data_IF_672059220791
#
_entry.id   IF_672059220791
#
_cell.length_a   1.000
_cell.length_b   1.000
_cell.length_c   1.000
_cell.angle_alpha   90.00
_cell.angle_beta   90.00
_cell.angle_gamma   90.00
#
_symmetry.space_group_name_H-M   'P 1'
#
loop_
_entity.id
_entity.type
_entity.pdbx_description
1 polymer ?
#
# COMPACT_ATOMS: atom_id res chain seq x y z
N UNK A 1 -23.93 6.68 31.33
CA UNK A 1 -22.44 7.63 31.15
C UNK A 1 -23.10 7.50 29.37
N UNK A 2 -22.69 8.62 28.44
CA UNK A 2 -23.38 8.40 27.34
C UNK A 2 -21.73 9.61 26.74
N UNK A 3 -20.81 9.14 25.86
CA UNK A 3 -19.60 9.88 25.57
C UNK A 3 -19.63 10.15 24.16
N UNK A 4 -20.54 11.39 24.11
CA UNK A 4 -20.58 11.82 22.54
C UNK A 4 -19.28 12.60 21.69
N UNK A 5 -18.84 11.71 20.77
CA UNK A 5 -17.65 12.37 19.84
C UNK A 5 -18.15 13.02 18.96
N UNK A 6 -17.61 14.40 19.52
CA UNK A 6 -17.59 15.47 18.35
C UNK A 6 -16.53 15.22 17.22
N UNK A 7 -17.54 15.34 16.12
CA UNK A 7 -16.59 14.88 14.86
C UNK A 7 -16.04 16.76 14.33
N UNK A 8 -14.20 16.37 13.82
CA UNK A 8 -13.46 17.40 13.94
C UNK A 8 -13.78 17.59 12.23
N UNK A 9 -14.40 18.70 12.15
CA UNK A 9 -14.52 19.99 10.23
C UNK A 9 -13.48 20.54 10.43
N UNK A 10 -12.74 20.36 9.31
CA UNK A 10 -11.98 20.94 8.35
C UNK A 10 -12.10 20.88 7.29
N UNK A 11 -12.99 22.47 7.02
CA UNK A 11 -12.83 22.85 4.96
C UNK A 11 -12.13 24.29 5.38
N UNK A 12 -11.29 24.32 4.85
CA UNK A 12 -10.95 25.82 4.45
C UNK A 12 -10.16 25.47 3.32
N UNK A 13 -10.66 26.64 2.06
CA UNK A 13 -10.35 26.46 0.97
C UNK A 13 -9.16 27.90 0.95
N UNK A 14 -8.71 27.76 -0.27
CA UNK A 14 -8.14 28.68 -1.49
C UNK A 14 -6.52 28.84 -1.81
N UNK A 15 -5.55 29.50 -2.71
CA UNK A 15 -6.84 30.00 -3.83
C UNK A 15 -6.77 29.11 -5.68
N UNK A 16 -7.86 29.42 -6.39
CA UNK A 16 -7.41 29.23 -7.78
C UNK A 16 -6.30 30.56 -8.45
N UNK A 17 -5.56 29.81 -9.36
CA UNK A 17 -4.25 30.73 -10.29
C UNK A 17 -4.67 30.18 -10.97
N UNK A 18 -4.81 31.03 -12.22
CA UNK A 18 -5.24 30.93 -13.83
C UNK A 18 -3.52 31.03 -14.68
N UNK A 19 -3.67 30.51 -16.08
CA UNK A 19 -3.24 31.18 -16.76
C UNK A 19 -2.68 29.58 -17.56
N UNK A 20 -2.98 29.56 -19.25
CA UNK A 20 -2.81 29.45 -20.46
C UNK A 20 -1.13 29.72 -21.09
N UNK A 21 -0.41 28.87 -21.64
CA UNK A 21 -0.91 27.63 -22.84
C UNK A 21 0.46 28.35 -23.69
N UNK A 22 1.06 27.12 -24.61
CA UNK A 22 1.41 26.87 -25.83
C UNK A 22 2.56 25.64 -26.00
N UNK A 23 2.40 24.73 -26.09
CA UNK A 23 2.57 24.43 -28.17
C UNK A 23 4.60 24.41 -28.14
N UNK A 24 5.13 23.57 -28.70
CA UNK A 24 4.89 22.59 -29.43
C UNK A 24 6.17 21.22 -29.64
N UNK A 25 6.26 20.40 -30.67
CA UNK A 25 7.58 20.40 -31.33
C UNK A 25 7.97 18.98 -30.96
N UNK A 26 7.70 17.97 -31.33
CA UNK A 26 8.55 16.59 -31.86
C UNK A 26 9.83 16.86 -32.58
N UNK A 27 10.86 15.83 -32.70
CA UNK A 27 11.41 15.75 -33.65
C UNK A 27 11.89 14.10 -33.35
N UNK A 28 12.32 13.74 -34.76
CA UNK A 28 12.46 12.13 -34.46
C UNK A 28 13.80 11.66 -34.29
N UNK A 29 14.13 10.39 -34.12
CA UNK A 29 14.34 9.38 -34.09
C UNK A 29 15.75 9.49 -35.02
N UNK A 30 16.55 8.81 -34.35
CA UNK A 30 18.00 8.17 -35.35
C UNK A 30 18.28 6.79 -34.83
N UNK A 31 18.16 5.49 -35.30
CA UNK A 31 17.97 4.22 -35.93
C UNK A 31 19.67 4.35 -36.22
N UNK A 32 20.53 3.57 -35.67
CA UNK A 32 21.76 3.37 -35.87
C UNK A 32 21.77 1.70 -35.97
N UNK A 33 22.29 1.42 -36.60
CA UNK A 33 22.53 0.07 -37.19
C UNK A 33 24.06 -1.02 -37.30
N UNK A 34 23.55 -2.71 -36.77
CA UNK A 34 24.71 -3.40 -37.01
C UNK A 34 25.51 -3.68 -36.09
N UNK A 35 25.26 -4.24 -35.05
CA UNK A 35 26.42 -5.66 -34.92
C UNK A 35 25.88 -6.96 -33.74
N UNK A 36 25.78 -8.06 -34.33
CA UNK A 36 25.74 -9.34 -34.15
C UNK A 36 26.83 -9.69 -33.00
N UNK A 37 26.97 -8.75 -32.32
CA UNK A 37 28.09 -9.84 -31.08
C UNK A 37 26.80 -10.63 -30.23
N UNK A 38 27.01 -11.52 -29.95
CA UNK A 38 26.47 -12.43 -28.91
C UNK A 38 26.66 -11.92 -27.32
N UNK A 39 25.47 -11.22 -27.19
CA UNK A 39 25.22 -10.54 -26.02
C UNK A 39 25.54 -11.65 -24.75
N UNK A 40 27.08 -11.19 -24.10
CA UNK A 40 26.91 -12.18 -23.13
C UNK A 40 26.32 -11.24 -21.72
N UNK A 41 25.47 -11.76 -20.88
CA UNK A 41 25.01 -11.48 -20.08
C UNK A 41 25.78 -10.35 -18.92
N UNK A 42 25.67 -9.04 -19.11
CA UNK A 42 26.05 -8.10 -18.04
C UNK A 42 26.28 -8.86 -16.91
N UNK A 43 27.68 -8.51 -16.78
CA UNK A 43 28.15 -8.91 -15.08
C UNK A 43 27.70 -8.32 -14.34
N UNK A 44 27.09 -6.73 -14.25
CA UNK A 44 25.97 -6.03 -13.74
C UNK A 44 24.95 -6.36 -13.76
N UNK A 45 24.23 -6.95 -14.55
CA UNK A 45 22.65 -8.08 -14.30
C UNK A 45 22.68 -8.20 -12.72
N UNK A 46 22.10 -6.93 -12.14
CA UNK A 46 21.29 -7.40 -10.32
C UNK A 46 20.29 -7.48 -11.17
N UNK A 47 19.46 -9.13 -10.76
CA UNK A 47 17.74 -9.53 -10.90
C UNK A 47 17.44 -8.78 -9.47
N UNK A 48 16.88 -7.76 -9.82
CA UNK A 48 16.13 -6.54 -9.32
C UNK A 48 14.46 -7.75 -8.94
N UNK A 49 15.08 -8.89 -7.93
CA UNK A 49 13.53 -9.71 -7.32
C UNK A 49 12.37 -8.76 -6.88
N UNK A 50 11.20 -8.52 -7.49
CA UNK A 50 9.96 -7.66 -6.34
C UNK A 50 10.06 -8.34 -5.05
N UNK A 51 9.96 -7.82 -3.92
CA UNK A 51 9.23 -8.74 -2.50
C UNK A 51 8.32 -9.07 -2.96
N UNK A 52 8.23 -10.73 -2.25
CA UNK A 52 6.87 -11.02 -2.39
C UNK A 52 6.28 -11.69 -1.66
N UNK A 53 4.93 -11.57 -1.01
CA UNK A 53 3.88 -11.88 -0.08
C UNK A 53 4.28 -13.52 0.29
N UNK A 54 4.79 -13.47 1.99
CA UNK A 54 4.39 -14.66 2.39
C UNK A 54 3.33 -14.93 2.69
N UNK A 55 2.88 -16.57 2.57
CA UNK A 55 1.23 -16.62 3.10
C UNK A 55 1.28 -17.74 4.63
N UNK A 56 2.42 -17.50 5.42
CA UNK A 56 2.52 -18.63 6.12
C UNK A 56 1.68 -17.53 7.36
N UNK A 57 1.02 -18.45 8.48
CA UNK A 57 0.31 -18.16 9.46
C UNK A 57 -0.51 -16.94 9.15
N UNK A 58 -1.47 -16.89 8.23
CA UNK A 58 -2.51 -16.09 7.74
C UNK A 58 -3.24 -15.49 9.04
N UNK A 59 -3.93 -14.45 9.49
CA UNK A 59 -4.56 -14.07 10.50
C UNK A 59 -6.40 -14.56 9.61
N UNK A 60 -6.60 -15.11 10.77
CA UNK A 60 -8.27 -15.02 10.61
C UNK A 60 -9.04 -14.13 10.88
N UNK A 61 -10.18 -13.78 10.04
CA UNK A 61 -10.86 -12.37 10.10
C UNK A 61 -11.40 -11.90 11.66
N UNK A 62 -11.27 -10.87 11.60
CA UNK A 62 -11.54 -10.33 13.51
C UNK A 62 -13.20 -9.59 13.20
N UNK A 63 -13.64 -9.97 14.20
CA UNK A 63 -15.47 -9.37 14.22
C UNK A 63 -15.73 -8.50 15.10
N UNK A 64 -14.53 -8.17 15.41
CA UNK A 64 -14.37 -7.01 16.88
C UNK A 64 -14.81 -7.24 18.43
N UNK A 65 -15.16 -8.81 18.60
CA UNK A 65 -14.84 -9.67 19.71
C UNK A 65 -13.28 -9.23 20.40
N UNK A 66 -13.81 -8.51 21.71
CA UNK A 66 -12.64 -7.49 22.14
C UNK A 66 -11.72 -8.86 23.16
N UNK A 67 -12.34 -10.34 23.97
CA UNK A 67 -12.07 -11.37 24.40
C UNK A 67 -10.84 -11.86 23.49
N UNK A 68 -11.06 -12.08 22.14
CA UNK A 68 -9.74 -12.53 21.15
C UNK A 68 -9.00 -11.69 20.60
N UNK A 69 -9.10 -10.20 20.77
CA UNK A 69 -8.25 -9.32 20.22
C UNK A 69 -6.75 -8.83 20.42
N UNK A 70 -6.78 -9.65 21.47
CA UNK A 70 -5.16 -9.63 21.33
C UNK A 70 -4.33 -11.15 20.73
N UNK A 71 -5.25 -11.70 21.05
CA UNK A 71 -4.80 -13.19 20.15
C UNK A 71 -4.76 -12.63 18.94
N UNK A 72 -5.60 -12.25 18.05
CA UNK A 72 -6.00 -11.92 16.69
C UNK A 72 -4.33 -10.29 16.09
N UNK A 73 -4.68 -9.82 17.37
CA UNK A 73 -3.35 -8.56 17.05
C UNK A 73 -1.89 -9.59 17.00
N UNK A 74 -1.70 -10.52 17.74
CA UNK A 74 -0.44 -11.50 17.59
C UNK A 74 -0.08 -12.25 16.29
N UNK A 75 -1.62 -12.87 15.96
CA UNK A 75 -1.72 -13.43 14.55
C UNK A 75 -1.32 -12.65 13.31
N UNK A 76 -1.86 -10.93 13.54
CA UNK A 76 -1.62 -10.03 12.21
C UNK A 76 0.26 -9.67 12.63
N UNK A 77 0.63 -9.54 13.73
CA UNK A 77 2.40 -9.35 13.80
C UNK A 77 2.97 -10.18 13.33
N UNK A 78 2.73 -11.89 13.71
CA UNK A 78 3.80 -12.78 12.81
C UNK A 78 3.00 -12.99 11.52
N UNK A 79 2.37 -12.19 11.33
CA UNK A 79 1.95 -12.07 9.58
C UNK A 79 2.65 -11.08 8.60
N UNK A 80 2.94 -9.71 9.29
CA UNK A 80 3.61 -8.31 8.91
C UNK A 80 4.66 -8.63 9.07
N UNK A 81 5.91 -8.91 10.32
CA UNK A 81 7.06 -9.70 10.64
C UNK A 81 8.06 -9.88 9.52
N UNK A 82 7.37 -10.93 8.87
CA UNK A 82 8.42 -11.82 7.80
C UNK A 82 7.86 -11.15 6.32
N UNK A 83 6.79 -10.59 6.30
CA UNK A 83 6.54 -9.35 5.39
C UNK A 83 6.83 -8.15 4.95
N UNK A 84 7.86 -7.32 5.81
CA UNK A 84 8.42 -6.32 5.66
C UNK A 84 8.42 -5.84 4.99
N UNK A 85 9.51 -6.45 3.57
CA UNK A 85 9.13 -5.87 2.35
C UNK A 85 7.97 -5.62 1.47
N UNK A 86 7.02 -6.52 1.22
CA UNK A 86 5.74 -5.82 1.22
C UNK A 86 5.31 -4.99 1.46
N UNK A 87 4.99 -4.82 3.13
CA UNK A 87 4.57 -4.10 3.82
C UNK A 87 5.26 -2.85 4.43
N UNK A 88 6.32 -1.92 3.50
CA UNK A 88 7.36 -1.46 3.38
C UNK A 88 6.81 0.07 4.82
N UNK A 89 5.73 0.34 4.93
CA UNK A 89 5.29 1.59 5.49
C UNK A 89 4.15 1.18 6.33
N UNK A 90 4.22 2.04 7.59
CA UNK A 90 3.19 2.26 8.21
C UNK A 90 1.56 1.99 7.70
N UNK A 91 1.35 3.41 6.64
CA UNK A 91 0.36 3.07 6.20
C UNK A 91 -0.21 1.54 5.11
N UNK A 92 0.86 0.98 4.74
CA UNK A 92 0.34 -0.10 4.02
C UNK A 92 0.24 -1.63 5.10
N UNK A 93 0.66 -0.95 6.23
CA UNK A 93 1.19 -2.11 7.28
C UNK A 93 -0.71 -1.82 7.79
N UNK A 94 -1.12 -0.94 8.33
CA UNK A 94 -2.68 -0.44 8.77
C UNK A 94 -3.37 -1.13 7.73
N UNK A 95 -3.25 -0.53 6.35
CA UNK A 95 -4.42 -1.43 5.19
C UNK A 95 -4.51 -2.71 5.28
N UNK A 96 -3.09 -3.65 5.60
CA UNK A 96 -3.21 -5.20 5.78
C UNK A 96 -3.90 -5.42 6.84
N UNK A 97 -3.74 -5.00 8.23
CA UNK A 97 -4.50 -4.92 9.53
C UNK A 97 -6.13 -5.08 9.05
N UNK A 98 -6.29 -3.80 8.57
CA UNK A 98 -7.66 -3.32 8.08
C UNK A 98 -8.48 -4.05 7.04
N UNK A 99 -7.58 -4.52 6.16
CA UNK A 99 -8.36 -5.79 5.40
C UNK A 99 -8.88 -7.07 5.91
N UNK A 100 -7.98 -7.64 7.11
CA UNK A 100 -8.46 -8.38 7.95
C UNK A 100 -9.61 -8.37 8.94
N UNK A 101 -9.84 -7.33 8.95
CA UNK A 101 -11.31 -6.46 9.86
C UNK A 101 -12.80 -6.71 9.12
N UNK A 102 -12.82 -7.62 8.45
CA UNK A 102 -14.11 -7.91 7.32
C UNK A 102 -15.22 -8.26 8.44
N UNK A 103 -15.35 -8.34 9.24
CA UNK A 103 -16.63 -9.43 9.70
C UNK A 103 -17.12 -8.57 11.32
N UNK A 104 -18.57 -8.46 11.31
CA UNK A 104 -19.09 -8.34 12.68
C UNK A 104 -18.83 -6.73 12.88
N UNK A 105 -18.62 -6.04 13.71
CA UNK A 105 -18.47 -4.93 14.48
C UNK A 105 -17.31 -4.16 13.71
N UNK A 106 -15.90 -5.33 13.37
CA UNK A 106 -14.80 -4.50 12.80
C UNK A 106 -15.17 -3.65 11.61
N UNK A 107 -15.90 -4.29 10.87
CA UNK A 107 -16.10 -4.61 9.17
C UNK A 107 -16.32 -3.24 9.55
N UNK A 108 -17.59 -2.19 9.69
CA UNK A 108 -17.46 -1.22 9.87
C UNK A 108 -16.55 0.03 10.67
N UNK A 109 -15.35 -0.53 11.24
CA UNK A 109 -14.50 0.38 11.40
C UNK A 109 -13.09 0.13 10.27
N UNK A 110 -13.09 -0.46 9.74
CA UNK A 110 -12.44 -0.84 8.58
C UNK A 110 -13.10 0.20 7.53
N UNK A 111 -14.60 -0.06 7.69
CA UNK A 111 -15.11 0.83 6.26
C UNK A 111 -14.71 2.52 6.77
N UNK A 112 -14.85 2.86 8.08
CA UNK A 112 -14.84 4.14 8.45
C UNK A 112 -13.04 4.73 8.02
N UNK A 113 -12.40 4.10 7.74
CA UNK A 113 -10.51 4.42 7.44
C UNK A 113 -10.93 4.68 5.64
N UNK A 114 -11.71 3.92 5.31
CA UNK A 114 -11.13 3.97 3.84
C UNK A 114 -11.82 5.29 3.01
#
# INVERSE_FOLDING_TARGET
MIVTLQALTFFSAGPAGKLLLEADSSSDKEESDSDTTPDLPDPNTTMTMKPTELKIGTPSFFDGNTDDAAQWMYSVIAYLNPNEEVYTNDKKKIIAILSFMNKGTADSWAEAYY
#
